data_IF_083491683100
#
_entry.id   IF_083491683100
#
_cell.length_a   1.000
_cell.length_b   1.000
_cell.length_c   1.000
_cell.angle_alpha   90.00
_cell.angle_beta   90.00
_cell.angle_gamma   90.00
#
_symmetry.space_group_name_H-M   'P 1'
#
loop_
_entity.id
_entity.type
_entity.pdbx_description
1 polymer ?
#
# COMPACT_ATOMS: atom_id res chain seq x y z
N UNK A 1 -21.94 -32.89 30.09
CA UNK A 1 -21.77 -32.66 28.88
C UNK A 1 -23.45 -32.05 28.48
N UNK A 2 -23.38 -30.28 28.17
CA UNK A 2 -24.57 -29.67 27.71
C UNK A 2 -24.00 -29.94 26.62
N UNK A 3 -25.33 -30.42 25.58
CA UNK A 3 -25.87 -29.82 24.68
C UNK A 3 -26.16 -28.33 24.57
N UNK A 4 -25.08 -27.52 24.30
CA UNK A 4 -25.51 -25.99 24.35
C UNK A 4 -26.70 -26.22 22.86
N UNK A 5 -27.92 -25.98 23.09
CA UNK A 5 -28.87 -25.79 22.20
C UNK A 5 -28.31 -24.48 21.13
N UNK A 6 -27.49 -24.76 19.95
CA UNK A 6 -27.26 -24.46 18.84
C UNK A 6 -28.91 -23.92 17.73
N UNK A 7 -28.69 -22.76 18.64
CA UNK A 7 -29.99 -21.78 17.98
C UNK A 7 -29.91 -21.63 16.22
N UNK A 8 -30.99 -22.56 15.47
CA UNK A 8 -30.57 -22.00 13.58
C UNK A 8 -30.43 -20.67 13.60
N UNK A 9 -29.16 -20.63 12.70
CA UNK A 9 -28.71 -19.17 12.04
C UNK A 9 -29.78 -18.54 11.62
N UNK A 10 -30.12 -17.34 11.85
CA UNK A 10 -31.14 -16.45 10.95
C UNK A 10 -30.86 -16.24 9.46
N UNK A 11 -31.28 -16.78 8.58
CA UNK A 11 -30.62 -16.62 7.10
C UNK A 11 -30.41 -15.03 6.56
N UNK A 12 -31.74 -14.09 6.84
CA UNK A 12 -31.54 -12.77 6.62
C UNK A 12 -30.03 -11.88 7.47
N UNK A 13 -29.83 -12.19 8.80
CA UNK A 13 -28.69 -12.03 9.40
C UNK A 13 -27.19 -12.34 8.96
N UNK A 14 -27.26 -13.77 8.65
CA UNK A 14 -26.38 -13.87 8.07
C UNK A 14 -26.00 -13.53 6.49
N UNK A 15 -26.76 -13.49 5.81
CA UNK A 15 -26.90 -12.67 4.45
C UNK A 15 -26.42 -11.57 4.70
N UNK A 16 -27.25 -10.59 5.70
CA UNK A 16 -26.79 -9.15 5.62
C UNK A 16 -25.12 -9.37 6.34
N UNK A 17 -24.34 -10.12 6.75
CA UNK A 17 -23.19 -10.45 7.55
C UNK A 17 -22.00 -10.61 6.29
N UNK A 18 -22.67 -11.27 5.36
CA UNK A 18 -21.86 -11.69 3.79
C UNK A 18 -21.79 -10.04 3.18
N UNK A 19 -23.01 -9.50 2.93
CA UNK A 19 -22.57 -8.59 2.16
C UNK A 19 -22.15 -7.20 2.70
N UNK A 20 -22.26 -7.15 3.77
CA UNK A 20 -21.75 -5.79 4.87
C UNK A 20 -20.06 -6.35 4.81
N UNK A 21 -19.51 -7.15 5.21
CA UNK A 21 -18.49 -7.95 5.02
C UNK A 21 -17.72 -7.55 3.61
N UNK A 22 -18.36 -7.87 2.23
CA UNK A 22 -17.83 -7.98 1.38
C UNK A 22 -17.19 -6.49 0.97
N UNK A 23 -18.61 -5.41 1.38
CA UNK A 23 -18.33 -3.83 1.25
C UNK A 23 -17.40 -3.49 2.28
N UNK A 24 -17.24 -3.60 2.92
CA UNK A 24 -16.08 -3.48 4.40
C UNK A 24 -14.63 -3.96 4.04
N UNK A 25 -14.74 -5.23 3.08
CA UNK A 25 -13.46 -5.00 2.96
C UNK A 25 -12.79 -4.51 1.21
N UNK A 26 -13.99 -4.42 0.79
CA UNK A 26 -13.42 -3.73 -1.18
C UNK A 26 -13.02 -2.06 0.20
N UNK A 27 -13.84 -1.76 0.52
CA UNK A 27 -13.50 -0.29 1.24
C UNK A 27 -12.46 -0.31 1.86
N UNK A 28 -11.76 -1.34 2.38
CA UNK A 28 -10.63 -1.41 3.38
C UNK A 28 -9.28 -1.49 2.12
N UNK A 29 -9.56 -2.04 1.16
CA UNK A 29 -8.66 -2.73 -0.05
C UNK A 29 -8.38 -0.91 -0.49
N UNK A 30 -9.08 -0.13 -0.73
CA UNK A 30 -8.67 1.01 -1.09
C UNK A 30 -8.26 1.90 -0.10
N UNK A 31 -8.57 2.12 1.22
CA UNK A 31 -8.51 2.89 2.45
C UNK A 31 -6.90 2.40 2.67
N UNK A 32 -6.65 1.13 2.58
CA UNK A 32 -4.97 1.29 2.65
C UNK A 32 -4.01 2.03 1.78
N UNK A 33 -4.14 2.45 0.96
CA UNK A 33 -3.43 3.45 -0.15
C UNK A 33 -4.20 4.98 -0.16
N UNK A 34 -4.89 5.03 0.68
CA UNK A 34 -5.78 6.97 0.78
C UNK A 34 -5.17 7.57 0.97
N UNK A 35 -5.02 8.75 1.01
CA UNK A 35 -3.76 9.88 1.15
C UNK A 35 -4.81 10.46 2.73
N UNK A 36 -5.88 9.91 3.34
CA UNK A 36 -6.60 10.79 4.70
C UNK A 36 -6.95 10.01 5.68
N UNK A 37 -6.04 8.70 5.71
CA UNK A 37 -7.02 7.61 6.63
C UNK A 37 -5.77 7.80 7.38
N UNK A 38 -6.05 7.77 8.63
CA UNK A 38 -5.28 7.73 10.37
C UNK A 38 -5.07 6.12 10.23
N UNK A 39 -3.91 5.57 10.80
CA UNK A 39 -4.05 3.80 11.60
C UNK A 39 -5.34 3.65 12.21
N UNK A 40 -5.95 4.78 13.23
CA UNK A 40 -7.24 4.43 14.17
C UNK A 40 -8.41 4.67 13.63
N UNK A 41 -8.59 5.13 12.47
CA UNK A 41 -9.81 5.19 11.47
C UNK A 41 -9.37 3.93 10.72
N UNK A 42 -8.29 3.37 10.41
CA UNK A 42 -8.46 2.08 9.38
C UNK A 42 -8.95 1.30 11.25
N UNK A 43 -8.45 1.20 11.59
CA UNK A 43 -8.89 0.32 13.50
C UNK A 43 -10.26 0.11 13.12
N UNK A 44 -11.20 1.09 12.85
CA UNK A 44 -12.63 1.46 13.22
C UNK A 44 -13.07 0.30 12.25
N UNK A 45 -12.42 0.27 10.69
CA UNK A 45 -12.74 -0.04 9.66
C UNK A 45 -12.99 -1.79 9.62
N UNK A 46 -11.89 -2.33 10.47
CA UNK A 46 -11.27 -3.27 10.83
C UNK A 46 -11.66 -3.83 11.78
N UNK A 47 -12.56 -2.79 12.92
CA UNK A 47 -13.07 -4.20 13.75
C UNK A 47 -14.60 -4.03 13.24
N UNK A 48 -15.17 -3.20 12.73
CA UNK A 48 -16.36 -3.28 12.06
C UNK A 48 -16.37 -4.83 11.01
N UNK A 49 -15.36 -4.96 10.17
CA UNK A 49 -14.90 -5.98 9.55
C UNK A 49 -14.57 -7.14 10.59
N UNK A 50 -13.97 -7.26 11.46
CA UNK A 50 -13.58 -8.89 12.25
C UNK A 50 -15.61 -9.28 12.81
N UNK A 51 -15.87 -8.08 13.19
CA UNK A 51 -17.64 -8.38 13.65
C UNK A 51 -18.35 -9.44 12.50
N UNK A 52 -18.12 -8.35 11.60
CA UNK A 52 -18.88 -9.32 10.30
C UNK A 52 -18.51 -10.89 10.01
N UNK A 53 -17.02 -10.98 10.38
CA UNK A 53 -16.52 -12.51 9.81
C UNK A 53 -17.12 -13.16 11.30
N UNK A 54 -16.70 -12.74 12.49
CA UNK A 54 -17.33 -13.46 13.43
C UNK A 54 -18.94 -13.72 13.72
N UNK A 55 -19.90 -13.37 12.80
CA UNK A 55 -20.96 -13.53 13.16
C UNK A 55 -21.27 -14.45 12.03
N UNK A 56 -20.39 -14.54 11.07
CA UNK A 56 -20.49 -15.75 9.83
C UNK A 56 -20.05 -16.74 10.36
N UNK A 57 -18.62 -16.56 10.98
CA UNK A 57 -17.99 -18.08 12.26
C UNK A 57 -19.12 -18.38 12.72
N UNK A 58 -19.55 -17.56 13.61
CA UNK A 58 -20.97 -18.27 14.77
C UNK A 58 -21.73 -19.12 13.75
N UNK A 59 -22.42 -18.63 12.61
CA UNK A 59 -23.19 -19.21 11.93
C UNK A 59 -22.77 -20.73 10.96
N UNK A 60 -21.45 -21.26 11.24
CA UNK A 60 -20.86 -22.64 11.51
C UNK A 60 -20.99 -22.60 9.25
N UNK A 61 -21.58 -23.75 9.50
CA UNK A 61 -21.64 -24.57 7.35
C UNK A 61 -22.95 -23.51 6.79
N UNK A 62 -23.68 -22.76 7.56
CA UNK A 62 -24.71 -21.91 7.24
C UNK A 62 -23.94 -20.18 6.36
N UNK A 63 -23.07 -19.95 7.60
CA UNK A 63 -22.24 -18.68 6.91
C UNK A 63 -21.06 -19.17 6.14
N UNK A 64 -20.46 -20.21 5.96
CA UNK A 64 -19.87 -20.43 4.75
C UNK A 64 -20.64 -20.79 3.51
N UNK A 65 -21.37 -21.35 3.59
CA UNK A 65 -22.53 -21.83 1.94
C UNK A 65 -22.91 -20.42 1.62
N UNK A 66 -23.43 -19.47 2.35
CA UNK A 66 -23.60 -17.81 2.41
C UNK A 66 -22.74 -17.20 1.51
N UNK A 67 -21.66 -17.47 2.29
CA UNK A 67 -19.83 -16.71 1.48
C UNK A 67 -19.54 -17.56 0.01
N UNK A 68 -19.94 -18.36 0.08
CA UNK A 68 -19.33 -19.22 -0.89
C UNK A 68 -20.57 -18.72 -2.25
N UNK A 69 -22.07 -18.82 -1.84
CA UNK A 69 -22.79 -18.82 -3.07
C UNK A 69 -22.57 -16.78 -2.82
N UNK A 70 -22.18 -16.16 -2.38
CA UNK A 70 -21.99 -14.62 -2.48
C UNK A 70 -20.85 -14.50 -3.57
N UNK A 71 -19.72 -15.54 -3.25
CA UNK A 71 -18.67 -15.31 -3.94
C UNK A 71 -18.42 -15.53 -5.54
N UNK A 72 -20.39 -16.05 -6.50
CA UNK A 72 -20.67 -16.18 -7.85
C UNK A 72 -21.03 -14.79 -8.68
N UNK A 73 -20.72 -13.79 -7.25
CA UNK A 73 -20.68 -12.50 -8.31
C UNK A 73 -19.23 -11.89 -8.38
N UNK A 74 -18.01 -12.97 -8.21
CA UNK A 74 -16.51 -12.31 -8.45
C UNK A 74 -16.00 -11.75 -7.83
N UNK A 75 -16.36 -10.55 -6.45
CA UNK A 75 -15.88 -9.55 -6.52
C UNK A 75 -14.78 -9.81 -5.54
N UNK A 76 -13.97 -8.69 -5.21
CA UNK A 76 -13.07 -9.03 -4.61
C UNK A 76 -13.32 -8.76 -2.86
N UNK A 77 -13.96 -8.03 -2.27
CA UNK A 77 -15.12 -8.10 -1.18
C UNK A 77 -15.59 -10.02 -1.05
N UNK A 78 -16.40 -10.35 -1.67
CA UNK A 78 -16.89 -11.61 -1.59
C UNK A 78 -15.75 -12.45 -1.26
N UNK A 79 -14.97 -13.26 -2.52
CA UNK A 79 -13.91 -13.53 -2.06
C UNK A 79 -12.92 -13.71 -1.09
N UNK A 80 -12.43 -12.50 -0.30
CA UNK A 80 -12.30 -12.06 0.86
C UNK A 80 -13.18 -12.57 2.01
N UNK A 81 -13.86 -12.50 2.08
CA UNK A 81 -14.84 -13.03 3.31
C UNK A 81 -14.67 -14.70 3.09
N UNK A 82 -15.51 -15.30 1.88
CA UNK A 82 -15.09 -16.71 1.97
C UNK A 82 -13.77 -17.46 2.67
N UNK A 83 -12.83 -16.94 1.84
CA UNK A 83 -11.45 -16.95 1.93
C UNK A 83 -11.51 -17.36 3.66
N UNK A 84 -11.41 -15.56 4.17
CA UNK A 84 -11.19 -15.45 5.82
C UNK A 84 -11.79 -16.29 6.58
N UNK A 85 -13.10 -17.07 6.16
CA UNK A 85 -13.51 -17.87 7.07
C UNK A 85 -12.77 -19.20 7.03
N UNK A 86 -13.03 -19.71 5.67
CA UNK A 86 -12.14 -20.75 5.11
C UNK A 86 -11.14 -21.23 6.30
N UNK A 87 -9.96 -19.92 6.18
CA UNK A 87 -8.70 -19.92 7.22
C UNK A 87 -9.62 -19.87 8.49
N UNK A 88 -10.46 -19.07 9.09
CA UNK A 88 -10.74 -19.46 10.46
C UNK A 88 -11.41 -20.77 10.88
N UNK A 89 -12.07 -21.23 10.29
CA UNK A 89 -12.43 -22.08 10.04
C UNK A 89 -11.44 -23.83 10.18
N UNK A 90 -9.71 -23.41 10.04
CA UNK A 90 -9.16 -24.71 9.30
C UNK A 90 -9.61 -25.91 8.12
N UNK A 91 -10.16 -24.96 7.46
CA UNK A 91 -10.84 -25.95 6.66
C UNK A 91 -10.20 -25.85 5.21
N UNK A 92 -9.37 -26.97 5.36
CA UNK A 92 -8.21 -27.16 4.19
C UNK A 92 -8.55 -27.18 3.34
N UNK A 93 -9.45 -28.88 3.01
CA UNK A 93 -10.30 -28.31 1.14
C UNK A 93 -11.17 -27.30 0.58
N UNK A 94 -11.93 -26.44 1.43
CA UNK A 94 -12.13 -25.23 0.95
C UNK A 94 -11.38 -23.66 0.14
N UNK A 95 -10.25 -24.24 1.44
CA UNK A 95 -8.84 -23.26 0.97
C UNK A 95 -8.07 -23.82 -0.42
N UNK A 96 -8.03 -24.79 -0.14
CA UNK A 96 -7.79 -25.77 -1.64
C UNK A 96 -8.56 -25.32 -2.60
N UNK A 97 -9.98 -25.28 -2.34
CA UNK A 97 -11.24 -24.97 -3.68
C UNK A 97 -10.95 -23.25 -4.20
N UNK A 98 -10.77 -22.76 -2.86
CA UNK A 98 -10.60 -21.23 -3.04
C UNK A 98 -9.03 -20.75 -4.19
N UNK A 99 -7.87 -21.35 -3.48
CA UNK A 99 -6.67 -21.06 -4.16
C UNK A 99 -6.58 -21.51 -5.85
N UNK A 100 -7.09 -22.65 -5.97
CA UNK A 100 -7.20 -23.26 -7.51
C UNK A 100 -8.33 -22.24 -8.07
N UNK A 101 -9.28 -21.96 -7.36
CA UNK A 101 -10.46 -21.14 -8.38
C UNK A 101 -9.73 -19.76 -8.38
N UNK A 102 -8.97 -18.95 -7.95
CA UNK A 102 -7.73 -17.70 -7.89
C UNK A 102 -7.24 -17.87 -8.71
N UNK A 103 -6.14 -19.49 -8.60
CA UNK A 103 -5.48 -19.49 -9.48
C UNK A 103 -6.08 -19.52 -11.19
N UNK A 104 -6.58 -19.50 -11.47
CA UNK A 104 -8.01 -19.88 -12.64
C UNK A 104 -8.62 -18.44 -12.80
N UNK A 105 -8.69 -17.58 -11.97
CA UNK A 105 -9.65 -16.73 -12.25
C UNK A 105 -8.81 -15.46 -11.11
N UNK A 106 -8.69 -14.41 -12.54
CA UNK A 106 -8.35 -12.77 -11.85
C UNK A 106 -8.67 -11.90 -10.73
N UNK A 107 -9.88 -12.23 -11.01
CA UNK A 107 -10.91 -11.41 -10.27
C UNK A 107 -11.12 -11.92 -9.09
N UNK A 108 -10.81 -13.27 -8.23
CA UNK A 108 -10.73 -13.81 -7.13
C UNK A 108 -9.34 -13.64 -6.57
N UNK A 109 -8.09 -13.21 -6.73
CA UNK A 109 -6.87 -13.06 -6.65
C UNK A 109 -7.03 -12.47 -5.74
N UNK A 110 -7.52 -11.01 -5.36
CA UNK A 110 -7.09 -9.83 -4.70
C UNK A 110 -7.41 -10.17 -3.38
N UNK A 111 -9.13 -10.49 -3.57
CA UNK A 111 -9.74 -10.97 -2.13
C UNK A 111 -9.32 -12.69 -1.49
N UNK A 112 -8.79 -13.46 -2.42
CA UNK A 112 -7.91 -14.41 -1.30
C UNK A 112 -6.82 -14.09 -0.84
N UNK A 113 -5.78 -13.52 -1.53
CA UNK A 113 -4.16 -12.64 -0.93
C UNK A 113 -4.87 -11.96 0.58
N UNK A 114 -5.73 -11.00 0.09
CA UNK A 114 -5.73 -10.16 1.33
C UNK A 114 -6.69 -10.88 2.39
N UNK A 115 -7.42 -12.20 2.51
CA UNK A 115 -7.84 -13.05 2.77
C UNK A 115 -6.84 -13.20 4.23
N UNK A 116 -5.89 -13.74 3.59
CA UNK A 116 -4.68 -14.72 4.27
C UNK A 116 -3.71 -13.51 4.79
N UNK A 117 -3.26 -12.10 4.17
CA UNK A 117 -2.68 -11.31 5.02
C UNK A 117 -3.39 -10.98 6.17
N UNK A 118 -4.76 -10.62 6.27
CA UNK A 118 -5.67 -10.35 7.42
C UNK A 118 -5.87 -11.62 8.45
N UNK A 119 -5.96 -13.07 7.93
CA UNK A 119 -5.42 -14.07 9.01
C UNK A 119 -4.50 -13.69 10.31
N UNK A 120 -4.81 -14.04 11.37
CA UNK A 120 -3.86 -14.44 12.51
C UNK A 120 -2.88 -15.32 12.21
N UNK A 121 -1.47 -14.74 12.90
CA UNK A 121 -0.46 -15.63 12.92
C UNK A 121 -1.06 -17.10 13.33
N UNK A 122 -1.43 -17.49 14.32
CA UNK A 122 -1.88 -18.93 14.60
C UNK A 122 -3.15 -20.00 13.69
N UNK A 123 -3.96 -18.75 12.96
CA UNK A 123 -4.45 -19.49 12.03
C UNK A 123 -4.19 -20.22 10.71
N UNK A 124 -2.71 -19.14 10.59
CA UNK A 124 -1.85 -19.54 9.33
C UNK A 124 -0.80 -21.07 9.71
N UNK A 125 -1.15 -20.84 11.03
CA UNK A 125 0.16 -22.09 11.27
C UNK A 125 0.42 -23.52 10.39
N UNK A 126 1.11 -23.62 9.61
CA UNK A 126 1.19 -25.14 8.92
C UNK A 126 1.40 -24.73 7.66
N UNK A 127 0.21 -23.85 7.72
CA UNK A 127 -0.73 -23.17 6.35
C UNK A 127 0.81 -22.63 5.38
N UNK A 128 1.58 -21.54 5.92
CA UNK A 128 2.07 -21.10 4.86
C UNK A 128 3.44 -21.58 4.62
N UNK A 129 3.67 -22.87 5.16
CA UNK A 129 4.73 -23.91 4.72
C UNK A 129 4.33 -24.75 4.02
N UNK A 130 3.09 -24.83 3.76
CA UNK A 130 2.24 -25.86 2.67
C UNK A 130 2.06 -25.15 1.47
N UNK A 131 2.30 -23.40 1.62
CA UNK A 131 1.97 -22.87 0.31
C UNK A 131 3.42 -22.87 -0.33
N UNK A 132 4.38 -22.58 0.75
CA UNK A 132 5.83 -22.60 -0.11
C UNK A 132 6.82 -23.58 -0.62
N UNK A 133 6.38 -24.92 -0.34
CA UNK A 133 6.25 -26.31 -0.70
C UNK A 133 5.78 -26.72 -1.84
N UNK A 134 4.51 -26.36 -2.20
CA UNK A 134 3.25 -26.23 -3.06
C UNK A 134 4.09 -26.31 -4.76
N UNK A 135 4.00 -27.38 -5.57
CA UNK A 135 4.30 -27.37 -6.75
C UNK A 135 3.72 -26.00 -7.42
N UNK A 136 2.45 -25.56 -7.17
CA UNK A 136 2.02 -24.50 -8.14
C UNK A 136 2.50 -23.27 -7.55
N UNK A 137 3.20 -22.47 -8.64
CA UNK A 137 4.03 -21.24 -8.80
C UNK A 137 2.85 -20.17 -7.96
N UNK A 138 1.00 -20.14 -7.95
CA UNK A 138 0.62 -19.27 -7.37
C UNK A 138 0.04 -19.22 -5.71
N UNK A 139 0.11 -20.81 -5.34
CA UNK A 139 0.46 -20.84 -4.10
C UNK A 139 1.71 -20.89 -3.27
N UNK A 140 2.84 -20.84 -4.04
CA UNK A 140 4.51 -20.45 -3.80
C UNK A 140 4.32 -18.71 -3.32
N UNK A 141 3.95 -18.00 -4.57
CA UNK A 141 3.81 -16.70 -4.80
C UNK A 141 3.01 -15.91 -3.02
N UNK A 142 2.03 -16.71 -2.87
CA UNK A 142 0.69 -16.51 -2.25
C UNK A 142 2.08 -16.34 -0.60
N UNK A 143 2.64 -18.01 -0.45
CA UNK A 143 3.39 -18.11 0.54
C UNK A 143 4.41 -16.69 0.84
N UNK A 144 5.31 -16.47 0.07
CA UNK A 144 6.59 -15.36 0.15
C UNK A 144 5.68 -14.08 0.21
N UNK A 145 4.19 -13.74 0.09
CA UNK A 145 3.64 -12.11 -0.19
C UNK A 145 3.23 -12.37 1.33
N UNK A 146 2.63 -13.62 2.17
CA UNK A 146 2.43 -13.29 3.42
C UNK A 146 3.85 -13.34 4.41
N UNK A 147 4.89 -13.63 4.23
CA UNK A 147 6.12 -13.98 5.08
C UNK A 147 6.45 -12.46 5.18
N UNK A 148 6.97 -11.30 4.62
CA UNK A 148 6.72 -9.83 4.81
C UNK A 148 6.02 -9.46 5.45
N UNK A 149 4.74 -9.66 4.84
CA UNK A 149 3.39 -9.24 5.46
C UNK A 149 2.98 -9.44 7.05
N UNK A 150 4.02 -10.59 7.56
CA UNK A 150 3.85 -11.02 9.01
C UNK A 150 5.22 -11.00 9.77
N UNK A 151 5.79 -10.19 8.67
CA UNK A 151 7.49 -9.72 9.12
C UNK A 151 8.30 -10.77 9.85
N UNK A 152 8.23 -11.84 9.02
CA UNK A 152 9.11 -13.26 8.86
C UNK A 152 9.73 -13.89 7.75
N UNK A 153 11.02 -14.09 7.84
CA UNK A 153 12.06 -14.36 7.03
C UNK A 153 11.32 -15.80 6.69
N UNK A 154 11.57 -15.91 5.22
CA UNK A 154 10.99 -17.23 4.41
C UNK A 154 12.15 -17.79 3.87
N UNK A 155 13.49 -17.69 4.40
CA UNK A 155 14.67 -18.07 4.45
C UNK A 155 14.93 -18.74 3.32
N UNK A 156 15.33 -19.89 3.24
CA UNK A 156 16.27 -20.65 1.96
C UNK A 156 14.65 -21.11 0.86
N UNK A 157 13.44 -20.63 1.22
CA UNK A 157 13.08 -20.67 -0.41
C UNK A 157 12.44 -19.68 -1.05
N UNK A 158 13.03 -18.75 -0.43
CA UNK A 158 13.17 -17.23 -1.14
C UNK A 158 14.44 -17.52 -1.90
N UNK A 159 15.59 -17.85 -1.59
CA UNK A 159 16.87 -17.85 -2.25
C UNK A 159 16.42 -19.08 -3.79
N UNK A 160 15.44 -19.74 -3.75
CA UNK A 160 14.86 -20.63 -5.15
C UNK A 160 14.16 -19.89 -5.63
N UNK A 161 13.32 -19.15 -5.24
CA UNK A 161 11.96 -18.42 -5.95
C UNK A 161 12.89 -17.61 -6.65
N UNK A 162 13.77 -16.99 -6.34
CA UNK A 162 14.99 -15.97 -7.51
C UNK A 162 15.16 -16.96 -8.17
N UNK A 163 15.69 -18.09 -8.62
CA UNK A 163 15.41 -18.63 -9.61
C UNK A 163 14.21 -19.47 -10.38
N UNK A 164 13.42 -18.95 -10.19
CA UNK A 164 12.22 -20.09 -10.82
C UNK A 164 11.77 -19.78 -12.20
N UNK A 165 11.59 -20.47 -13.26
CA UNK A 165 11.04 -20.51 -14.45
C UNK A 165 9.89 -19.20 -14.68
N UNK A 166 8.99 -18.99 -14.13
CA UNK A 166 7.87 -18.44 -13.76
C UNK A 166 8.23 -16.87 -13.22
N UNK A 167 8.12 -15.76 -14.40
CA UNK A 167 8.38 -14.52 -14.18
C UNK A 167 7.59 -13.99 -12.68
N UNK A 168 6.30 -14.25 -12.58
CA UNK A 168 5.61 -13.66 -11.44
C UNK A 168 6.16 -13.91 -9.82
N UNK A 169 6.52 -15.67 -10.11
CA UNK A 169 7.46 -15.69 -8.87
C UNK A 169 8.23 -15.48 -8.58
N UNK A 170 9.63 -15.21 -9.59
CA UNK A 170 10.73 -14.57 -9.24
C UNK A 170 10.36 -12.78 -8.89
N UNK A 171 9.37 -12.11 -9.26
CA UNK A 171 9.16 -10.95 -9.15
C UNK A 171 8.56 -11.00 -7.59
N UNK A 172 7.76 -11.82 -7.43
CA UNK A 172 7.57 -11.70 -5.58
C UNK A 172 8.49 -12.43 -4.69
N UNK A 173 9.09 -13.12 -5.68
CA UNK A 173 10.87 -13.09 -4.75
C UNK A 173 11.59 -12.20 -4.47
N UNK A 174 12.09 -11.32 -5.42
CA UNK A 174 12.63 -10.01 -5.31
C UNK A 174 11.83 -9.12 -4.56
N UNK A 175 10.59 -8.88 -4.84
CA UNK A 175 9.81 -7.73 -3.79
C UNK A 175 10.24 -8.83 -2.72
N UNK A 176 10.14 -10.00 -1.51
CA UNK A 176 10.20 -10.49 -0.66
C UNK A 176 11.51 -10.15 0.26
N UNK A 177 12.76 -10.38 -0.65
CA UNK A 177 13.83 -10.30 -0.52
C UNK A 177 14.19 -8.84 0.38
N UNK A 178 13.61 -7.65 -0.41
CA UNK A 178 14.01 -6.60 -0.23
C UNK A 178 13.08 -5.99 1.09
N UNK A 179 11.70 -6.79 1.00
CA UNK A 179 10.55 -6.29 2.17
C UNK A 179 11.31 -6.89 3.43
N UNK A 180 11.93 -8.04 3.64
CA UNK A 180 12.28 -8.92 4.61
C UNK A 180 13.56 -8.40 4.94
N UNK A 181 14.62 -7.37 4.18
CA UNK A 181 15.53 -6.80 4.27
C UNK A 181 17.06 -7.77 3.99
N UNK A 182 16.75 -8.86 3.07
CA UNK A 182 17.56 -9.84 3.30
C UNK A 182 19.20 -9.28 2.27
N UNK A 183 19.83 -8.64 2.69
CA UNK A 183 21.01 -8.21 2.56
C UNK A 183 21.88 -9.03 2.17
N UNK A 184 21.51 -10.56 2.08
CA UNK A 184 22.72 -11.43 1.59
C UNK A 184 22.15 -11.61 0.39
N UNK A 185 21.00 -11.32 -0.30
CA UNK A 185 20.34 -11.81 -1.59
C UNK A 185 20.72 -10.01 -2.85
N UNK A 186 21.44 -9.38 -2.10
CA UNK A 186 21.51 -8.12 -3.34
C UNK A 186 22.09 -8.50 -4.14
N UNK A 187 23.50 -9.52 -4.30
CA UNK A 187 23.63 -9.98 -5.55
C UNK A 187 22.91 -10.39 -6.91
N UNK A 188 22.03 -11.46 -6.14
CA UNK A 188 21.04 -11.95 -6.70
C UNK A 188 19.64 -10.76 -7.31
N UNK A 189 19.25 -10.03 -6.75
CA UNK A 189 18.68 -8.76 -6.83
C UNK A 189 19.02 -7.74 -8.21
N UNK A 190 20.81 -8.07 -8.15
CA UNK A 190 21.26 -6.58 -9.18
C UNK A 190 21.55 -7.83 -10.13
N UNK A 191 21.27 -9.44 -9.81
CA UNK A 191 21.34 -9.51 -11.31
C UNK A 191 19.85 -9.72 -12.12
N UNK A 192 19.49 -9.35 -11.34
CA UNK A 192 17.78 -9.55 -11.77
C UNK A 192 17.46 -8.27 -12.10
N UNK A 193 18.07 -6.83 -12.28
CA UNK A 193 17.86 -5.76 -13.30
C UNK A 193 17.87 -6.00 -14.58
N UNK A 194 18.45 -7.19 -15.35
CA UNK A 194 18.78 -7.62 -16.42
C UNK A 194 17.81 -8.72 -16.92
N UNK A 195 16.52 -8.97 -15.98
CA UNK A 195 15.10 -10.11 -16.64
C UNK A 195 14.52 -9.39 -17.37
N UNK A 196 14.21 -9.98 -18.32
CA UNK A 196 13.46 -9.78 -19.55
C UNK A 196 12.22 -9.32 -19.31
N UNK A 197 11.57 -9.83 -17.73
CA UNK A 197 10.12 -9.35 -17.50
C UNK A 197 10.57 -7.87 -16.79
N UNK A 198 9.39 -6.77 -16.79
CA UNK A 198 9.55 -5.42 -16.30
C UNK A 198 9.37 -5.48 -14.75
N UNK A 199 8.13 -6.47 -14.40
CA UNK A 199 7.83 -6.68 -13.09
C UNK A 199 9.17 -7.19 -12.39
N UNK A 200 10.10 -7.97 -13.08
CA UNK A 200 11.28 -8.88 -12.21
C UNK A 200 12.33 -7.66 -12.24
N UNK A 201 12.38 -6.44 -13.21
CA UNK A 201 13.28 -5.22 -13.23
C UNK A 201 12.59 -4.53 -11.88
N UNK A 202 12.03 -4.43 -11.54
CA UNK A 202 11.29 -3.19 -11.18
C UNK A 202 11.04 -3.78 -9.68
N UNK A 203 10.98 -4.89 -9.20
CA UNK A 203 10.96 -5.28 -8.14
C UNK A 203 12.28 -5.94 -7.19
N UNK A 204 13.41 -5.99 -8.47
CA UNK A 204 14.63 -6.42 -8.28
C UNK A 204 15.83 -4.90 -7.88
N UNK A 205 14.74 -3.91 -8.49
CA UNK A 205 15.54 -2.83 -8.60
C UNK A 205 15.42 -2.03 -7.45
N UNK A 206 13.93 -2.06 -6.93
CA UNK A 206 13.56 -1.66 -5.41
C UNK A 206 13.67 -2.17 -4.11
N UNK A 207 13.66 -3.38 -4.76
CA UNK A 207 14.80 -4.52 -3.29
C UNK A 207 16.24 -4.26 -2.97
N UNK A 208 16.72 -4.10 -4.31
CA UNK A 208 18.63 -3.85 -4.26
C UNK A 208 18.90 -2.05 -3.89
N UNK A 209 17.87 -1.36 -4.01
CA UNK A 209 17.77 0.52 -3.23
C UNK A 209 17.47 0.03 -1.60
N UNK A 210 16.48 -0.83 -1.31
CA UNK A 210 15.96 -1.34 0.34
C UNK A 210 17.61 -2.16 0.72
N UNK A 211 18.14 -2.90 -0.28
CA UNK A 211 18.82 -4.05 0.61
C UNK A 211 20.48 -2.98 0.53
N UNK A 212 20.61 -1.69 -0.08
CA UNK A 212 21.93 -0.99 0.21
C UNK A 212 22.64 -0.21 -0.94
N UNK A 213 22.05 -0.92 -2.08
CA UNK A 213 22.78 -0.45 -3.78
C UNK A 213 22.12 1.25 -3.86
N UNK A 214 23.33 1.54 -4.18
CA UNK A 214 23.32 3.34 -4.56
C UNK A 214 23.58 3.59 -5.95
N UNK A 215 23.85 2.33 -6.79
CA UNK A 215 24.61 2.43 -7.90
C UNK A 215 23.54 2.05 -8.99
N UNK A 216 23.48 0.78 -9.59
CA UNK A 216 22.94 0.09 -10.94
C UNK A 216 21.24 -0.22 -10.38
N UNK A 217 20.95 -0.05 -9.17
CA UNK A 217 19.47 0.04 -9.07
C UNK A 217 18.52 1.34 -9.30
N UNK A 218 19.58 2.15 -9.22
CA UNK A 218 19.10 3.45 -9.03
C UNK A 218 19.12 3.97 -10.84
N UNK A 219 20.43 3.64 -11.56
CA UNK A 219 20.11 3.15 -12.61
C UNK A 219 19.34 2.73 -13.38
N UNK A 220 18.60 1.61 -13.04
CA UNK A 220 17.69 0.42 -13.54
C UNK A 220 16.12 1.80 -13.27
N UNK A 221 16.04 1.81 -11.80
CA UNK A 221 15.10 2.96 -11.77
C UNK A 221 14.75 4.13 -12.52
N UNK A 222 15.95 4.88 -12.74
CA UNK A 222 15.84 6.17 -13.81
C UNK A 222 15.43 5.32 -14.90
N UNK A 223 15.86 4.22 -15.49
CA UNK A 223 15.62 3.84 -17.00
C UNK A 223 14.31 3.68 -16.94
N UNK A 224 13.65 2.91 -16.04
CA UNK A 224 11.95 2.54 -15.96
C UNK A 224 11.14 3.81 -15.57
N UNK A 225 11.72 4.87 -14.97
CA UNK A 225 11.19 6.09 -15.63
C UNK A 225 10.61 6.46 -16.29
N UNK A 226 11.38 6.19 -17.77
CA UNK A 226 11.04 6.78 -19.12
C UNK A 226 10.62 5.47 -19.91
N UNK A 227 10.15 4.58 -19.30
CA UNK A 227 9.21 3.58 -19.52
C UNK A 227 7.82 3.36 -19.34
N UNK A 228 6.78 3.02 -20.51
CA UNK A 228 5.93 3.84 -20.29
C UNK A 228 5.08 2.45 -19.45
N UNK A 229 4.43 2.09 -18.71
CA UNK A 229 4.08 0.93 -17.68
C UNK A 229 3.55 1.43 -15.95
N UNK A 230 2.90 0.68 -15.53
CA UNK A 230 2.37 0.85 -14.24
C UNK A 230 3.62 0.71 -13.47
N UNK A 231 5.10 1.03 -13.87
CA UNK A 231 6.36 0.73 -12.65
C UNK A 231 6.59 2.47 -13.14
N UNK A 232 6.43 3.42 -13.76
CA UNK A 232 6.92 3.97 -14.22
C UNK A 232 6.44 5.21 -12.68
N UNK A 233 5.60 5.64 -12.15
CA UNK A 233 5.30 6.40 -10.94
C UNK A 233 5.91 5.49 -10.20
N UNK A 234 6.10 4.64 -9.43
CA UNK A 234 6.53 3.92 -8.45
C UNK A 234 7.77 3.81 -8.61
N UNK A 235 8.70 3.95 -9.69
CA UNK A 235 10.54 3.88 -9.79
C UNK A 235 10.52 5.28 -9.62
N UNK A 236 9.58 6.22 -10.25
CA UNK A 236 9.79 7.77 -9.88
C UNK A 236 9.69 7.63 -8.68
N UNK A 237 9.44 7.89 -7.85
CA UNK A 237 8.81 8.01 -6.52
C UNK A 237 9.96 7.48 -5.54
N UNK A 238 10.29 6.01 -5.84
CA UNK A 238 11.77 5.45 -5.19
C UNK A 238 12.69 6.56 -5.53
N UNK A 239 13.21 6.62 -6.58
CA UNK A 239 14.21 7.48 -7.28
C UNK A 239 14.15 9.07 -6.81
N UNK A 240 12.74 9.57 -6.30
CA UNK A 240 13.15 10.68 -6.10
C UNK A 240 13.14 10.84 -4.21
N UNK A 241 13.05 9.85 -3.70
CA UNK A 241 13.50 9.52 -2.10
C UNK A 241 15.34 9.51 -2.11
N UNK A 242 15.64 8.63 -3.11
CA UNK A 242 17.01 8.45 -3.45
C UNK A 242 17.78 10.14 -3.24
N UNK A 243 17.62 10.39 -4.52
CA UNK A 243 18.04 11.38 -5.50
C UNK A 243 18.51 12.29 -4.14
N UNK A 244 19.65 13.19 -4.78
CA UNK A 244 20.13 14.68 -4.32
C UNK A 244 19.38 15.57 -5.37
N UNK A 245 19.43 16.89 -5.00
CA UNK A 245 18.45 17.56 -5.30
C UNK A 245 18.90 18.18 -6.38
N UNK A 246 20.86 17.85 -6.97
CA UNK A 246 21.27 18.23 -8.04
C UNK A 246 20.53 16.98 -9.28
N UNK A 247 20.49 15.82 -8.52
CA UNK A 247 20.11 15.02 -9.35
C UNK A 247 18.72 15.02 -9.90
N UNK A 248 18.07 15.27 -8.93
CA UNK A 248 16.25 14.96 -9.24
C UNK A 248 16.30 16.56 -9.98
N UNK A 249 16.61 17.88 -10.46
CA UNK A 249 16.61 18.59 -10.89
C UNK A 249 16.37 18.84 -12.70
N UNK A 250 16.92 17.82 -13.15
CA UNK A 250 17.13 17.63 -14.98
C UNK A 250 15.51 16.52 -15.05
N UNK A 251 15.37 15.68 -14.16
CA UNK A 251 14.22 15.49 -13.93
C UNK A 251 12.75 16.27 -14.07
N UNK A 252 12.58 16.83 -13.02
CA UNK A 252 11.42 18.00 -12.30
C UNK A 252 11.81 19.08 -13.64
N UNK A 253 12.99 19.54 -13.90
CA UNK A 253 12.58 20.22 -15.51
C UNK A 253 11.98 19.84 -16.68
N UNK A 254 12.28 18.75 -17.24
CA UNK A 254 11.49 17.94 -18.36
C UNK A 254 10.51 17.71 -17.78
N UNK A 255 9.90 17.24 -17.02
CA UNK A 255 8.08 17.20 -16.41
C UNK A 255 7.51 18.51 -16.30
N UNK A 256 7.97 19.42 -15.67
CA UNK A 256 7.64 20.82 -16.03
C UNK A 256 7.39 21.31 -17.50
N UNK A 257 8.40 21.06 -18.25
CA UNK A 257 8.46 21.23 -19.50
C UNK A 257 7.28 20.67 -20.79
N UNK A 258 6.38 18.91 -20.09
CA UNK A 258 5.13 18.59 -20.44
C UNK A 258 4.22 18.56 -19.39
N UNK A 259 3.22 19.51 -20.23
CA UNK A 259 1.92 19.52 -19.78
C UNK A 259 1.15 18.44 -18.50
N UNK A 260 1.18 17.23 -19.90
CA UNK A 260 0.67 16.03 -19.23
C UNK A 260 1.43 15.51 -17.88
N UNK A 261 2.40 16.00 -17.62
CA UNK A 261 3.22 15.10 -16.46
C UNK A 261 3.85 16.34 -15.40
N UNK A 262 2.70 17.30 -15.20
CA UNK A 262 3.02 18.16 -14.24
C UNK A 262 2.17 17.20 -12.57
N UNK A 263 1.51 16.34 -12.87
CA UNK A 263 0.79 15.99 -12.20
C UNK A 263 2.28 14.71 -11.10
N UNK A 264 3.27 14.30 -12.46
CA UNK A 264 3.96 13.55 -11.53
C UNK A 264 5.55 14.67 -11.30
N UNK A 265 5.54 15.56 -11.69
CA UNK A 265 6.26 17.00 -10.46
C UNK A 265 5.85 17.08 -9.67
N UNK A 266 4.72 17.28 -9.32
CA UNK A 266 4.14 17.50 -7.71
C UNK A 266 4.23 16.48 -6.62
N UNK A 267 3.51 15.49 -7.31
CA UNK A 267 4.35 14.34 -6.60
C UNK A 267 5.95 14.38 -6.08
N UNK A 268 6.87 14.71 -7.13
CA UNK A 268 8.08 14.43 -7.31
C UNK A 268 8.60 15.49 -6.13
N UNK A 269 7.94 16.77 -5.95
CA UNK A 269 8.43 17.78 -5.97
C UNK A 269 8.14 17.60 -4.11
N UNK A 270 6.86 17.43 -3.30
CA UNK A 270 6.51 16.48 -2.41
C UNK A 270 7.74 15.40 -2.07
N UNK A 271 7.90 13.96 -2.63
CA UNK A 271 8.70 13.09 -2.14
C UNK A 271 9.97 13.70 -2.17
N UNK A 272 10.80 14.95 -2.83
CA UNK A 272 12.08 15.26 -2.95
C UNK A 272 12.24 16.03 -2.11
N UNK A 273 11.28 16.70 -0.92
CA UNK A 273 11.25 17.69 0.14
C UNK A 273 12.09 18.65 -0.36
N UNK A 274 12.62 19.42 -0.61
CA UNK A 274 12.62 19.99 -0.91
C UNK A 274 11.92 21.27 -0.85
N UNK A 275 12.16 22.30 0.51
CA UNK A 275 11.56 23.69 0.34
C UNK A 275 11.57 24.61 -0.62
N UNK A 276 12.66 25.09 -1.48
CA UNK A 276 12.26 25.67 -2.76
C UNK A 276 11.04 25.06 -3.52
N UNK A 277 10.93 23.93 -4.05
CA UNK A 277 9.42 23.76 -4.33
C UNK A 277 8.14 24.51 -3.86
N UNK A 278 8.03 25.01 -1.95
CA UNK A 278 7.24 25.09 -1.75
C UNK A 278 6.22 26.41 -2.57
N UNK A 279 6.51 27.27 -2.63
CA UNK A 279 6.43 28.58 -3.31
C UNK A 279 5.21 28.27 -4.48
N UNK A 280 6.03 27.20 -5.20
CA UNK A 280 5.65 26.64 -6.72
C UNK A 280 4.48 25.77 -6.36
N UNK A 281 4.15 24.69 -5.47
CA UNK A 281 3.16 24.17 -5.17
C UNK A 281 1.89 24.97 -4.46
N UNK A 282 1.95 25.93 -3.67
CA UNK A 282 1.43 27.10 -3.43
C UNK A 282 0.75 27.69 -4.40
N UNK A 283 1.11 27.83 -5.77
CA UNK A 283 0.59 28.28 -6.82
C UNK A 283 -0.27 27.67 -7.77
N UNK A 284 0.40 25.92 -7.77
CA UNK A 284 -0.21 24.76 -7.71
C UNK A 284 -1.89 24.55 -7.35
N UNK A 285 -1.71 25.27 -6.14
CA UNK A 285 -3.43 24.79 -5.42
C UNK A 285 -4.04 25.63 -5.49
N UNK A 286 -4.33 26.81 -6.42
CA UNK A 286 -5.38 27.40 -7.56
C UNK A 286 -5.78 26.75 -8.72
N UNK A 287 -5.19 25.83 -8.99
CA UNK A 287 -5.40 24.75 -10.22
C UNK A 287 -6.68 23.81 -9.82
N UNK A 288 -7.84 23.37 -10.10
CA UNK A 288 -9.15 22.67 -9.44
C UNK A 288 -8.09 21.47 -9.92
N UNK A 289 -7.93 21.23 -10.90
CA UNK A 289 -7.28 19.78 -11.00
C UNK A 289 -5.92 18.95 -10.31
N UNK A 290 -5.03 20.48 -9.92
CA UNK A 290 -3.64 19.79 -9.42
C UNK A 290 -4.06 20.11 -8.28
N UNK A 291 -4.58 20.74 -7.07
CA UNK A 291 -4.74 22.01 -6.35
C UNK A 291 -4.54 20.78 -4.79
N UNK A 292 -5.47 19.80 -4.91
CA UNK A 292 -5.41 18.64 -4.27
C UNK A 292 -4.15 18.09 -3.43
N UNK A 293 -3.52 17.70 -5.05
CA UNK A 293 -2.22 16.77 -4.85
C UNK A 293 -1.61 17.54 -4.51
N UNK A 294 -1.09 19.24 -5.13
CA UNK A 294 -0.26 19.93 -4.43
C UNK A 294 -0.36 20.20 -2.65
N UNK A 295 -1.80 20.57 -2.29
CA UNK A 295 -1.50 20.12 -0.94
C UNK A 295 -1.13 19.30 -0.42
N UNK A 296 -1.16 18.02 -0.48
CA UNK A 296 -0.62 16.71 -0.30
C UNK A 296 0.67 17.22 -0.24
N UNK A 297 1.06 17.32 -1.51
CA UNK A 297 3.14 17.77 -1.53
C UNK A 297 3.51 18.62 -0.72
N UNK A 298 2.61 19.76 -0.52
CA UNK A 298 2.97 20.90 0.82
C UNK A 298 2.76 19.39 1.91
N UNK A 299 1.82 19.32 2.39
CA UNK A 299 1.79 18.57 3.56
C UNK A 299 2.80 17.08 3.83
N UNK A 300 3.42 16.45 3.07
CA UNK A 300 4.60 15.60 2.50
C UNK A 300 5.85 16.50 3.19
N UNK A 301 5.96 17.85 2.98
CA UNK A 301 6.86 18.28 3.31
C UNK A 301 7.05 18.93 4.48
N UNK A 302 5.63 19.51 4.79
CA UNK A 302 5.77 20.52 5.85
C UNK A 302 5.32 19.77 6.69
N UNK A 303 4.79 19.01 7.06
CA UNK A 303 4.14 17.94 8.32
C UNK A 303 2.63 18.05 8.41
N UNK A 304 2.09 19.24 7.86
CA UNK A 304 1.08 20.00 8.42
C UNK A 304 -0.14 19.32 7.65
N UNK A 305 -1.17 19.29 8.81
CA UNK A 305 -2.93 18.49 8.54
C UNK A 305 -3.64 19.98 8.15
N UNK A 306 -4.11 20.04 7.01
CA UNK A 306 -4.07 21.28 6.16
C UNK A 306 -5.93 21.18 6.81
N UNK A 307 -6.71 20.29 6.94
CA UNK A 307 -8.00 20.05 7.52
C UNK A 307 -8.15 20.82 9.22
N UNK A 308 -6.68 19.74 10.24
CA UNK A 308 -7.02 20.41 11.35
C UNK A 308 -6.23 21.58 11.46
N UNK A 309 -5.65 22.66 10.58
CA UNK A 309 -5.48 23.48 10.66
C UNK A 309 -5.97 24.57 10.00
N UNK A 310 -7.40 24.34 10.10
CA UNK A 310 -8.38 25.05 9.09
C UNK A 310 -7.66 26.04 7.63
N UNK A 311 -6.51 25.28 6.93
CA UNK A 311 -5.60 25.58 5.53
C UNK A 311 -6.71 25.22 4.72
N UNK A 312 -7.82 24.54 4.49
CA UNK A 312 -8.91 23.89 3.69
C UNK A 312 -10.00 25.23 3.33
N UNK A 313 -10.03 24.94 2.08
CA UNK A 313 -11.60 25.69 1.51
C UNK A 313 -12.58 24.63 1.35
N UNK A 314 -13.38 25.21 0.88
CA UNK A 314 -14.86 24.30 0.31
C UNK A 314 -14.62 24.11 -0.96
N UNK A 315 -14.64 22.79 -1.69
CA UNK A 315 -14.83 22.40 -2.52
C UNK A 315 -15.32 23.39 -3.89
N UNK A 316 -14.03 23.75 -4.79
CA UNK A 316 -14.75 24.37 -5.72
C UNK A 316 -16.06 23.91 -6.54
N UNK A 317 -17.01 24.93 -6.61
CA UNK A 317 -18.44 24.49 -7.32
C UNK A 317 -18.37 24.18 -8.66
N UNK A 318 -18.78 23.24 -9.14
CA UNK A 318 -19.10 22.49 -10.87
C UNK A 318 -17.87 21.26 -10.77
N UNK A 319 -17.08 21.13 -9.93
CA UNK A 319 -16.20 19.98 -9.84
C UNK A 319 -16.60 18.39 -9.32
N UNK A 320 -17.10 18.09 -10.89
CA UNK A 320 -17.45 16.35 -10.39
C UNK A 320 -16.58 15.63 -9.87
N UNK A 321 -16.70 15.00 -8.97
CA UNK A 321 -15.42 14.00 -8.19
C UNK A 321 -15.97 12.90 -8.45
N UNK A 322 -15.23 12.17 -9.33
CA UNK A 322 -15.31 10.66 -10.08
C UNK A 322 -16.37 10.34 -11.09
N UNK A 323 -16.52 9.18 -11.65
CA UNK A 323 -17.50 8.77 -12.52
C UNK A 323 -18.83 9.52 -12.50
N UNK A 324 -19.95 9.94 -13.21
CA UNK A 324 -20.81 10.58 -12.92
C UNK A 324 -21.62 9.15 -13.81
N UNK A 325 -23.06 8.81 -12.64
CA UNK A 325 -23.81 8.10 -13.42
C UNK A 325 -24.13 8.01 -14.84
N UNK A 326 -23.92 9.09 -15.35
CA UNK A 326 -24.51 9.02 -17.21
C UNK A 326 -23.79 8.10 -17.86
N UNK A 327 -24.51 7.28 -18.63
CA UNK A 327 -24.57 6.25 -19.10
C UNK A 327 -23.34 6.55 -20.85
N UNK A 328 -23.42 7.55 -20.73
CA UNK A 328 -22.81 8.36 -21.93
C UNK A 328 -21.79 8.97 -21.58
N UNK A 329 -21.17 9.22 -20.22
CA UNK A 329 -19.52 9.74 -19.89
C UNK A 329 -18.74 8.47 -19.78
N UNK A 330 -17.52 8.25 -20.40
CA UNK A 330 -16.98 6.82 -20.79
C UNK A 330 -15.53 7.40 -20.43
N UNK A 331 -15.83 8.19 -18.76
CA UNK A 331 -14.47 8.58 -17.94
C UNK A 331 -14.94 7.93 -16.35
N UNK A 332 -14.23 6.65 -16.62
CA UNK A 332 -14.53 5.28 -15.90
C UNK A 332 -13.50 5.98 -15.00
N UNK A 333 -12.12 6.79 -14.93
CA UNK A 333 -10.77 7.11 -14.23
C UNK A 333 -11.29 7.24 -12.44
N UNK A 334 -10.75 6.57 -11.57
CA UNK A 334 -11.39 6.92 -10.24
C UNK A 334 -10.02 8.05 -9.52
N UNK A 335 -10.91 9.08 -9.49
CA UNK A 335 -10.53 9.99 -8.41
C UNK A 335 -9.60 9.63 -7.81
N UNK A 336 -8.26 10.00 -7.98
CA UNK A 336 -6.69 9.83 -7.41
C UNK A 336 -6.61 10.76 -6.35
N UNK A 337 -7.31 11.95 -6.12
CA UNK A 337 -7.16 12.67 -5.38
C UNK A 337 -7.87 12.78 -4.88
N UNK A 338 -8.93 11.56 -4.21
CA UNK A 338 -10.41 11.28 -3.52
C UNK A 338 -10.33 11.39 -2.04
N UNK A 339 -10.74 12.44 -1.44
CA UNK A 339 -10.77 12.29 0.23
C UNK A 339 -9.26 13.15 0.24
N UNK A 340 -8.41 13.80 -0.53
CA UNK A 340 -7.66 14.98 0.09
C UNK A 340 -8.49 16.49 0.09
N UNK A 341 -7.65 16.89 0.82
CA UNK A 341 -8.53 18.59 1.22
C UNK A 341 -8.06 19.57 0.06
N UNK A 342 -9.45 20.65 0.07
CA UNK A 342 -9.04 21.41 -0.95
C UNK A 342 -8.05 22.55 -0.52
N UNK A 343 -6.79 22.83 -0.64
CA UNK A 343 -6.42 23.99 0.03
C UNK A 343 -6.75 25.23 -0.21
N UNK A 344 -6.34 26.01 0.80
CA UNK A 344 -7.13 27.45 0.42
C UNK A 344 -5.32 28.52 0.41
N UNK A 345 -5.11 28.44 -0.81
CA UNK A 345 -3.78 29.48 -1.64
C UNK A 345 -3.44 30.49 -0.27
N UNK A 346 -4.32 31.43 -0.29
CA UNK A 346 -3.85 32.30 0.57
C UNK A 346 -3.62 32.73 2.14
N UNK A 347 -4.99 31.64 2.47
CA UNK A 347 -3.87 31.24 4.25
C UNK A 347 -2.52 30.09 4.00
N UNK A 348 -2.33 29.24 3.25
CA UNK A 348 -1.21 28.41 3.04
C UNK A 348 0.30 29.79 2.63
N UNK A 349 -0.35 30.22 1.74
CA UNK A 349 0.84 31.28 1.69
C UNK A 349 1.02 32.26 2.60
N UNK A 350 0.06 32.57 3.68
CA UNK A 350 0.33 33.20 4.85
C UNK A 350 0.89 32.93 5.76
N UNK A 351 1.14 31.61 5.89
CA UNK A 351 1.34 30.44 6.90
C UNK A 351 2.51 30.39 6.45
N UNK A 352 3.10 30.12 4.94
CA UNK A 352 4.53 29.71 4.75
C UNK A 352 5.57 31.22 4.82
N UNK A 353 5.05 31.92 5.11
CA UNK A 353 6.18 32.96 4.45
C UNK A 353 5.73 33.73 6.47
N UNK A 354 5.34 32.95 7.42
CA UNK A 354 5.48 33.43 8.40
C UNK A 354 6.34 31.75 9.37
N UNK A 355 6.78 30.97 8.56
CA UNK A 355 7.24 29.87 8.95
C UNK A 355 8.51 28.89 8.29
N UNK A 356 8.90 30.06 6.52
CA UNK A 356 9.00 29.44 6.06
C UNK A 356 10.81 29.31 6.25
N UNK A 357 11.66 30.17 7.52
CA UNK A 357 12.81 30.23 8.09
C UNK A 357 12.70 28.81 8.80
N UNK A 358 12.03 28.25 8.98
CA UNK A 358 12.16 26.85 9.96
C UNK A 358 12.61 25.41 9.05
N UNK A 359 12.51 26.34 7.56
CA UNK A 359 12.58 25.12 6.30
C UNK A 359 14.07 25.78 5.48
N UNK A 360 15.00 25.04 5.97
CA UNK A 360 16.36 25.47 5.42
C UNK A 360 16.50 24.91 4.06
N UNK A 361 16.55 25.77 3.17
CA UNK A 361 17.44 25.23 1.62
C UNK A 361 18.57 24.24 1.76
N UNK A 362 18.36 23.03 0.63
CA UNK A 362 19.29 22.22 0.66
C UNK A 362 19.28 21.15 1.75
N UNK A 363 18.44 21.56 2.51
CA UNK A 363 17.80 19.97 3.13
C UNK A 363 16.74 19.58 3.15
N UNK A 364 16.74 18.17 2.82
CA UNK A 364 15.30 17.11 2.81
C UNK A 364 14.28 17.23 3.56
N UNK A 365 13.44 17.87 3.43
CA UNK A 365 12.06 17.75 4.74
C UNK A 365 11.09 16.71 4.58
N UNK A 366 10.42 15.73 5.10
CA UNK A 366 9.53 14.79 5.33
C UNK A 366 8.65 15.03 6.35
N UNK A 367 7.54 15.21 6.50
CA UNK A 367 6.61 15.84 7.09
C UNK A 367 7.21 16.76 8.55
N UNK A 368 7.41 17.65 8.40
CA UNK A 368 8.25 18.87 8.90
C UNK A 368 9.78 18.71 9.41
N UNK A 369 10.28 17.69 9.41
CA UNK A 369 11.87 17.65 9.50
C UNK A 369 12.19 16.87 8.60
N UNK A 370 13.44 16.62 8.85
CA UNK A 370 14.78 15.96 8.10
C UNK A 370 14.40 14.24 8.67
N UNK A 371 14.35 13.34 7.53
CA UNK A 371 14.40 12.31 7.63
C UNK A 371 14.94 11.51 8.43
N UNK A 372 14.72 10.86 9.19
CA UNK A 372 15.56 10.14 10.38
C UNK A 372 14.56 9.04 10.90
N UNK A 373 15.38 8.04 11.89
CA UNK A 373 15.02 7.03 12.19
C UNK A 373 13.47 7.06 13.47
N UNK A 374 13.93 7.75 14.12
CA UNK A 374 13.27 8.54 15.21
C UNK A 374 12.08 9.29 14.49
N UNK A 375 12.05 9.96 13.44
CA UNK A 375 10.98 11.23 12.95
C UNK A 375 9.96 9.66 12.09
N UNK A 376 10.48 8.91 11.74
CA UNK A 376 9.77 8.20 10.36
C UNK A 376 9.52 6.97 11.26
N UNK A 377 9.63 6.72 12.58
CA UNK A 377 8.85 6.22 13.29
C UNK A 377 7.80 6.48 14.16
N UNK A 378 7.87 7.86 14.75
CA UNK A 378 6.43 9.08 14.47
C UNK A 378 5.74 9.39 13.72
N UNK A 379 6.12 9.31 12.45
CA UNK A 379 5.07 9.41 10.84
C UNK A 379 4.18 7.80 11.02
N UNK A 380 5.05 7.09 11.25
CA UNK A 380 4.81 5.50 11.22
C UNK A 380 3.34 5.66 12.38
N UNK A 381 3.34 5.99 13.40
CA UNK A 381 2.45 6.08 15.00
C UNK A 381 1.12 7.04 14.37
N UNK A 382 1.53 8.31 13.66
CA UNK A 382 0.45 9.40 13.53
C UNK A 382 0.44 10.01 12.06
N UNK A 383 0.51 9.74 10.86
CA UNK A 383 0.20 10.15 10.03
C UNK A 383 -0.90 9.12 9.25
N UNK A 384 -1.40 10.15 8.15
CA UNK A 384 -1.90 9.72 7.35
C UNK A 384 -1.43 7.96 6.30
N UNK A 385 -2.10 7.34 6.11
CA UNK A 385 -1.71 6.39 5.35
C UNK A 385 -0.62 6.02 4.05
N UNK A 386 -0.62 7.44 3.50
CA UNK A 386 0.31 7.79 2.00
C UNK A 386 1.42 8.13 2.83
N UNK A 387 1.68 9.08 3.63
CA UNK A 387 2.85 9.42 4.37
C UNK A 387 3.17 8.52 5.58
N UNK A 388 2.55 6.88 6.00
CA UNK A 388 3.08 5.89 6.64
C UNK A 388 3.59 5.28 5.61
N UNK A 389 2.97 5.05 4.51
CA UNK A 389 4.23 4.44 3.48
C UNK A 389 5.51 4.76 3.47
N UNK A 390 5.41 5.78 3.09
CA UNK A 390 6.27 7.05 2.86
C UNK A 390 7.84 6.93 3.98
N UNK A 391 6.86 6.48 5.36
CA UNK A 391 7.71 6.42 6.42
C UNK A 391 8.39 4.99 6.17
N UNK A 392 7.91 4.13 6.54
CA UNK A 392 8.40 2.68 5.94
C UNK A 392 9.49 2.68 5.04
N UNK A 393 8.85 3.43 3.75
CA UNK A 393 10.24 3.08 2.60
C UNK A 393 11.78 3.91 3.29
N UNK A 394 11.56 5.53 3.89
CA UNK A 394 12.32 5.93 4.42
C UNK A 394 13.17 5.27 5.10
N UNK A 395 12.70 3.90 6.17
CA UNK A 395 13.63 3.40 7.23
C UNK A 395 14.28 2.29 6.63
N UNK A 396 13.99 1.98 5.45
CA UNK A 396 14.50 1.15 4.85
C UNK A 396 15.59 1.59 3.80
N UNK A 397 15.48 2.93 3.70
CA UNK A 397 16.18 3.73 2.94
C UNK A 397 17.38 4.27 3.54
N UNK A 398 17.40 4.16 4.87
CA UNK A 398 18.07 5.31 6.13
C UNK A 398 19.39 3.97 6.37
N UNK A 399 18.35 2.84 6.62
CA UNK A 399 19.21 1.54 7.46
C UNK A 399 18.70 0.61 6.57
N UNK A 400 19.47 -0.25 5.14
CA UNK A 400 19.63 -0.79 4.69
C UNK A 400 19.54 -2.28 5.13
N UNK A 401 18.53 -3.15 4.92
CA UNK A 401 18.13 -4.39 5.49
C UNK A 401 17.46 -3.98 6.67
N UNK A 402 16.50 -3.31 7.27
CA UNK A 402 15.41 -3.00 7.96
C UNK A 402 14.64 -3.95 7.43
N UNK A 403 13.42 -4.50 8.03
CA UNK A 403 12.22 -4.79 7.31
C UNK A 403 11.32 -3.76 7.38
N UNK A 404 10.69 -3.99 6.09
CA UNK A 404 9.43 -2.95 5.13
C UNK A 404 8.27 -3.03 6.34
N UNK A 405 7.97 -2.54 6.97
CA UNK A 405 6.99 -1.88 7.83
C UNK A 405 5.13 -2.51 6.82
N UNK A 406 5.08 -3.38 7.11
CA UNK A 406 3.22 -3.49 6.41
C UNK A 406 2.50 -2.44 7.00
N UNK A 407 2.21 -1.36 6.64
CA UNK A 407 1.75 -0.74 6.96
C UNK A 407 -0.28 -0.81 6.48
N UNK A 408 -0.56 -1.81 5.37
CA UNK A 408 -1.87 -2.49 4.97
C UNK A 408 -2.21 -4.10 5.69
N UNK A 409 -1.48 -3.95 6.71
CA UNK A 409 -1.56 -5.43 7.72
C UNK A 409 -3.16 -4.85 8.29
N UNK A 410 -3.63 -5.56 9.34
CA UNK A 410 -4.75 -5.20 10.25
C UNK A 410 -4.21 -4.08 11.04
N UNK A 411 -4.89 -3.48 11.40
CA UNK A 411 -4.65 -2.32 11.98
C UNK A 411 -4.04 -2.69 13.73
N UNK A 412 -4.75 -3.75 14.23
CA UNK A 412 -4.64 -4.31 15.45
C UNK A 412 -3.36 -4.84 15.77
N UNK A 413 -2.89 -5.51 14.18
CA UNK A 413 -1.44 -5.93 14.17
C UNK A 413 -0.54 -5.02 14.01
N UNK A 414 -0.91 -3.90 13.52
CA UNK A 414 0.34 -2.89 13.31
C UNK A 414 0.24 -2.26 14.64
N UNK A 415 -0.90 -1.64 15.06
CA UNK A 415 -0.73 -1.30 16.77
C UNK A 415 0.37 -2.19 17.64
N UNK A 416 0.30 -3.41 17.63
CA UNK A 416 0.65 -4.61 18.70
C UNK A 416 2.23 -4.23 17.89
N UNK A 417 2.66 -4.29 16.64
CA UNK A 417 4.58 -3.82 16.22
C UNK A 417 4.75 -2.56 17.09
N UNK A 418 3.96 -1.32 16.07
CA UNK A 418 4.59 -0.20 16.87
C UNK A 418 4.36 -0.20 17.92
N UNK A 419 4.28 -0.88 19.32
CA UNK A 419 4.31 -0.89 20.17
C UNK A 419 5.23 -1.71 21.18
N UNK A 420 5.67 -2.76 20.03
CA UNK A 420 7.19 -3.27 20.37
C UNK A 420 8.25 -2.90 19.80
N UNK A 421 7.99 -2.37 18.90
CA UNK A 421 9.32 -1.43 18.48
C UNK A 421 9.91 -0.10 19.27
N UNK A 422 10.18 -0.36 20.11
CA UNK A 422 10.60 0.46 20.94
C UNK A 422 11.31 1.34 20.78
N UNK A 423 12.12 3.01 20.34
CA UNK A 423 13.05 3.89 19.30
C UNK A 423 14.45 3.22 19.63
N UNK A 424 15.09 2.24 18.41
CA UNK A 424 16.05 1.98 18.36
C UNK A 424 17.28 2.70 18.74
#
# INVERSE_FOLDING_TARGET
>A
MSMATQRPPVPVVVLQHCEDGAVLANTRAGLVEAPQVKLHQLGRLDERLAAHLDGLFVAGEFGMHASEHAMARAGTGESFVAAALAIAHRDMERIDRLLAAAEAADALRTGVVLAFCWADAAQLRGLVAQLLDSPSSFRRQIGLTLCPAHLVDPGVVLERAIGAVEAPLRAQAYQAAGACGRTGLLADCLAGLGDADMACRFQAAQSSVRLGDRGAAVEALSALTQEEGPYRAPAFDLLFRLATFAQAAPFLKALLDSPDDLRMAIRGAGTLGDPQSVPWLIEQMGSPQLGRLAGESFSMITGLDLAALDLERKPPGDVAAGPDDDPENDDVAMDEDEGLPWPEPERIRTWWSGNAQDFSPGTRFFMGAPPSWSHCMQVLRSGFQRQRIAAAEHLCLLVPGTLLFPTNAPAWRQSQWLAQMVDA
#
